data_IF_298233993172
#
_entry.id   IF_298233993172
#
_cell.length_a   1.000
_cell.length_b   1.000
_cell.length_c   1.000
_cell.angle_alpha   90.00
_cell.angle_beta   90.00
_cell.angle_gamma   90.00
#
_symmetry.space_group_name_H-M   'P 1'
#
loop_
_entity.id
_entity.type
_entity.pdbx_description
1 polymer ?
#
# COMPACT_ATOMS: atom_id res chain seq x y z
N UNK A 1 16.22 11.69 -33.55
CA UNK A 1 15.07 12.29 -32.40
C UNK A 1 15.49 12.33 -31.08
N UNK A 2 16.30 13.01 -30.45
CA UNK A 2 16.81 12.91 -29.13
C UNK A 2 15.33 12.85 -28.33
N UNK A 3 14.89 12.00 -27.83
CA UNK A 3 13.52 11.88 -26.96
C UNK A 3 14.30 12.21 -25.72
N UNK A 4 13.91 13.61 -25.25
CA UNK A 4 14.59 14.53 -23.90
C UNK A 4 13.52 13.44 -23.02
N UNK A 5 14.28 12.86 -21.46
CA UNK A 5 13.57 12.01 -20.73
C UNK A 5 12.81 12.88 -19.68
N UNK A 6 11.39 12.00 -20.04
CA UNK A 6 10.74 12.96 -18.77
C UNK A 6 10.75 13.17 -17.58
N UNK A 7 11.14 14.91 -17.22
CA UNK A 7 11.04 15.30 -16.17
C UNK A 7 10.45 14.60 -14.57
N UNK A 8 9.38 14.50 -14.73
CA UNK A 8 7.71 14.11 -13.93
C UNK A 8 7.66 12.65 -14.60
N UNK A 9 6.92 12.31 -13.39
CA UNK A 9 5.97 10.59 -13.50
C UNK A 9 5.04 11.59 -14.30
N UNK A 10 4.20 10.46 -15.01
CA UNK A 10 2.58 10.67 -15.89
C UNK A 10 2.01 10.47 -14.83
N UNK A 11 0.82 11.82 -15.10
CA UNK A 11 -0.46 12.08 -13.86
C UNK A 11 -0.77 11.27 -13.41
N UNK A 12 -1.67 9.83 -14.24
CA UNK A 12 -2.44 8.70 -13.52
C UNK A 12 -1.31 7.70 -12.61
N UNK A 13 -0.01 7.89 -13.09
CA UNK A 13 0.93 7.24 -11.88
C UNK A 13 1.08 8.35 -10.28
N UNK A 14 1.13 9.41 -10.36
CA UNK A 14 0.85 10.77 -9.67
C UNK A 14 -0.37 10.08 -8.82
N UNK A 15 -1.58 10.14 -9.56
CA UNK A 15 -3.01 9.93 -8.56
C UNK A 15 -3.11 8.80 -8.23
N UNK A 16 -2.80 7.19 -8.87
CA UNK A 16 -2.39 6.23 -8.01
C UNK A 16 -1.86 5.82 -6.97
N UNK A 17 -0.54 6.63 -7.00
CA UNK A 17 0.09 7.00 -6.29
C UNK A 17 0.05 7.42 -4.51
N UNK A 18 -1.03 8.50 -5.05
CA UNK A 18 -1.37 9.37 -3.82
C UNK A 18 -2.70 9.06 -3.32
N UNK A 19 -3.53 8.33 -4.66
CA UNK A 19 -4.84 7.15 -4.08
C UNK A 19 -4.71 6.66 -2.79
N UNK A 20 -3.71 5.54 -3.39
CA UNK A 20 -2.82 4.81 -2.13
C UNK A 20 -2.58 4.90 -1.14
N UNK A 21 -1.98 5.89 -1.29
CA UNK A 21 -1.36 6.55 0.18
C UNK A 21 -2.56 7.39 1.13
N UNK A 22 -3.29 7.69 -0.11
CA UNK A 22 -4.58 7.89 0.87
C UNK A 22 -5.28 6.99 1.73
N UNK A 23 -5.54 6.15 1.01
CA UNK A 23 -6.39 4.83 1.64
C UNK A 23 -5.41 3.61 2.35
N UNK A 24 -3.95 3.84 2.31
CA UNK A 24 -2.99 3.48 3.69
C UNK A 24 -2.92 4.26 4.67
N UNK A 25 -3.28 5.21 4.86
CA UNK A 25 -3.36 6.37 5.82
C UNK A 25 -4.89 6.20 6.71
N UNK A 26 -5.96 5.87 5.82
CA UNK A 26 -7.39 5.93 6.55
C UNK A 26 -7.36 4.06 6.73
N UNK A 27 -6.82 3.32 6.08
CA UNK A 27 -6.66 2.12 6.39
C UNK A 27 -5.89 1.78 7.77
N UNK A 28 -4.82 2.57 7.92
CA UNK A 28 -3.94 2.31 9.35
C UNK A 28 -4.85 2.81 10.47
N UNK A 29 -5.13 4.26 10.49
CA UNK A 29 -5.75 5.66 11.00
C UNK A 29 -7.31 5.07 11.41
N UNK A 30 -8.37 4.28 10.56
CA UNK A 30 -9.06 4.07 10.66
C UNK A 30 -8.88 2.43 11.88
N UNK A 31 -7.99 2.20 11.80
CA UNK A 31 -7.63 1.03 13.32
C UNK A 31 -7.03 1.41 14.48
N UNK A 32 -5.97 2.28 14.03
CA UNK A 32 -6.44 3.14 15.69
C UNK A 32 -7.23 3.84 16.38
N UNK A 33 -8.22 4.49 15.34
CA UNK A 33 -8.98 5.53 15.87
C UNK A 33 -10.32 4.33 16.36
N UNK A 34 -10.42 3.57 15.84
CA UNK A 34 -11.77 2.97 16.07
C UNK A 34 -12.26 2.84 17.28
N UNK A 35 -11.58 2.57 18.34
CA UNK A 35 -12.11 2.87 19.61
C UNK A 35 -12.58 4.07 20.25
N UNK A 36 -12.31 5.40 19.33
CA UNK A 36 -13.38 6.80 19.57
C UNK A 36 -14.49 6.75 19.08
N UNK A 37 -14.90 5.98 18.19
CA UNK A 37 -16.34 5.90 17.91
C UNK A 37 -17.41 4.48 18.31
N UNK A 38 -18.79 5.34 18.45
CA UNK A 38 -19.49 4.16 19.45
C UNK A 38 -19.73 2.79 18.52
N UNK A 39 -19.93 2.13 19.19
CA UNK A 39 -19.58 0.85 19.29
C UNK A 39 -20.40 -0.08 18.00
N UNK A 40 -21.57 0.66 17.63
CA UNK A 40 -22.42 0.57 16.59
C UNK A 40 -21.98 0.67 15.32
N UNK A 41 -21.42 1.81 15.31
CA UNK A 41 -20.72 2.68 14.17
C UNK A 41 -19.48 1.60 13.77
N UNK A 42 -18.64 1.25 14.76
CA UNK A 42 -16.80 0.69 13.94
C UNK A 42 -17.29 -0.53 13.33
N UNK A 43 -18.30 -1.73 13.43
CA UNK A 43 -17.87 -2.71 12.64
C UNK A 43 -18.18 -2.05 10.87
N UNK A 44 -19.17 -1.00 11.17
CA UNK A 44 -19.23 -0.26 9.73
C UNK A 44 -17.91 0.43 9.00
N UNK A 45 -17.27 0.96 9.99
CA UNK A 45 -15.95 1.60 9.86
C UNK A 45 -15.22 1.18 8.95
N UNK A 46 -14.47 -0.15 10.24
CA UNK A 46 -13.88 -1.21 9.82
C UNK A 46 -14.29 -2.11 8.50
N UNK A 47 -15.03 -1.98 8.61
CA UNK A 47 -15.79 -2.82 6.66
C UNK A 47 -15.46 -1.83 5.53
N UNK A 48 -15.52 -0.39 6.06
CA UNK A 48 -15.10 0.31 4.85
C UNK A 48 -14.01 0.71 4.57
N UNK A 49 -13.18 1.15 5.89
CA UNK A 49 -11.94 1.53 5.61
C UNK A 49 -10.52 0.59 5.67
N UNK A 50 -10.89 -0.43 6.50
CA UNK A 50 -10.01 -1.69 6.58
C UNK A 50 -10.04 -2.41 5.53
N UNK A 51 -10.97 -3.73 5.37
CA UNK A 51 -12.02 -4.38 4.28
C UNK A 51 -11.81 -3.80 3.19
N UNK A 52 -12.90 -3.03 2.60
CA UNK A 52 -12.43 -2.36 1.35
C UNK A 52 -11.54 -1.63 0.69
N UNK A 53 -10.75 -0.49 1.87
CA UNK A 53 -9.82 0.02 1.20
C UNK A 53 -8.42 -1.12 1.00
N UNK A 54 -8.16 -2.14 1.79
CA UNK A 54 -7.50 -3.16 1.53
C UNK A 54 -7.55 -3.92 0.08
N UNK A 55 -9.02 -4.29 -0.07
CA UNK A 55 -8.98 -5.01 -1.14
C UNK A 55 -8.77 -4.04 -2.35
N UNK A 56 -9.34 -3.17 -2.30
CA UNK A 56 -9.09 -1.44 -3.53
C UNK A 56 -7.31 -1.44 -3.28
N UNK A 57 -6.78 -1.32 -2.29
CA UNK A 57 -5.42 -1.37 -2.77
C UNK A 57 -4.47 -2.69 -3.16
N UNK A 58 -5.22 -3.81 -3.25
CA UNK A 58 -5.04 -5.27 -3.90
C UNK A 58 -5.06 -5.06 -5.26
N UNK A 59 -6.58 -4.70 -5.57
CA UNK A 59 -6.72 -4.12 -7.25
C UNK A 59 -5.87 -3.02 -7.79
N UNK A 60 -5.65 -2.13 -6.87
CA UNK A 60 -4.71 -0.68 -7.45
C UNK A 60 -2.96 -1.06 -8.16
N UNK A 61 -2.54 -2.13 -7.31
CA UNK A 61 -1.13 -2.29 -6.95
C UNK A 61 -0.75 -2.82 -8.35
N UNK A 62 -1.04 -4.23 -9.02
CA UNK A 62 -0.87 -4.58 -10.01
C UNK A 62 -1.12 -3.46 -10.80
N UNK A 63 -2.09 -2.63 -10.87
CA UNK A 63 -2.15 -1.49 -12.23
C UNK A 63 -1.37 -0.32 -12.25
N UNK A 64 -0.81 0.07 -10.81
CA UNK A 64 0.30 1.15 -10.22
C UNK A 64 1.60 0.13 -10.83
N UNK A 65 1.90 -0.66 -10.52
CA UNK A 65 3.51 -1.94 -11.11
C UNK A 65 3.23 -1.59 -12.97
N UNK A 66 2.53 -2.37 -13.73
CA UNK A 66 2.10 -2.17 -14.90
C UNK A 66 1.96 -0.94 -15.20
N UNK A 67 1.81 0.51 -15.15
CA UNK A 67 2.18 1.98 -15.67
C UNK A 67 3.75 2.00 -14.65
N UNK A 68 4.49 1.84 -14.09
CA UNK A 68 5.65 1.79 -13.79
C UNK A 68 6.40 1.46 -14.49
N UNK A 69 6.20 -0.07 -14.97
CA UNK A 69 7.17 -0.83 -15.63
C UNK A 69 7.18 -0.60 -16.91
N UNK A 70 5.37 0.22 -17.60
CA UNK A 70 5.37 0.79 -19.03
C UNK A 70 5.80 2.04 -19.70
N UNK A 71 6.96 2.50 -18.49
CA UNK A 71 7.72 3.90 -18.83
C UNK A 71 8.97 3.95 -18.06
N UNK A 72 9.85 4.84 -19.00
CA UNK A 72 11.41 5.23 -18.43
C UNK A 72 10.58 5.86 -16.93
N UNK A 73 11.66 5.89 -15.85
CA UNK A 73 11.45 6.34 -14.47
C UNK A 73 12.28 8.24 -14.77
N UNK A 74 11.86 9.16 -14.85
CA UNK A 74 12.42 10.05 -14.73
C UNK A 74 13.46 10.46 -13.41
N UNK A 75 14.72 10.65 -14.34
CA UNK A 75 15.94 10.69 -13.41
C UNK A 75 15.06 11.43 -12.34
N UNK A 76 16.47 11.34 -11.29
CA UNK A 76 16.35 12.00 -10.25
C UNK A 76 17.66 13.57 -10.35
N UNK A 77 17.33 14.56 -9.78
CA UNK A 77 18.47 15.66 -9.74
C UNK A 77 18.15 16.62 -8.62
N UNK A 78 19.41 16.83 -8.56
CA UNK A 78 20.83 16.09 -8.83
C UNK A 78 20.81 14.64 -8.54
N UNK A 79 21.76 13.97 -9.36
CA UNK A 79 21.60 12.45 -9.20
C UNK A 79 22.17 11.90 -8.02
N UNK A 80 21.33 11.20 -7.48
CA UNK A 80 21.82 10.45 -5.84
C UNK A 80 22.89 9.37 -5.71
N UNK A 81 23.84 9.10 -4.96
CA UNK A 81 24.59 8.14 -4.82
C UNK A 81 24.05 6.64 -4.99
N UNK A 82 24.61 5.92 -5.63
CA UNK A 82 23.85 4.28 -6.07
C UNK A 82 23.79 3.78 -4.95
N UNK A 83 23.99 3.55 -3.77
CA UNK A 83 23.78 3.14 -2.35
C UNK A 83 22.20 3.58 -2.58
N UNK A 84 22.21 5.15 -2.20
CA UNK A 84 20.93 5.65 -2.19
C UNK A 84 19.10 5.27 -3.54
N UNK A 85 19.86 4.58 -4.52
CA UNK A 85 18.94 4.29 -5.31
C UNK A 85 18.85 2.75 -5.18
N UNK A 86 19.68 2.23 -4.74
CA UNK A 86 19.91 0.47 -4.30
C UNK A 86 18.75 0.73 -2.96
N UNK A 87 18.90 1.58 -2.04
CA UNK A 87 18.16 1.37 -1.01
C UNK A 87 16.78 2.10 -1.42
N UNK A 88 16.11 2.72 -2.17
CA UNK A 88 15.05 3.12 -2.60
C UNK A 88 14.75 1.84 -3.55
N UNK A 89 15.30 1.03 -4.39
CA UNK A 89 14.92 0.25 -4.74
C UNK A 89 14.02 -1.06 -4.03
N UNK A 90 14.95 -1.53 -2.87
CA UNK A 90 14.66 -2.35 -1.99
C UNK A 90 12.99 -2.15 -1.24
N UNK A 91 12.88 -0.27 -0.71
CA UNK A 91 11.98 0.13 0.07
C UNK A 91 10.81 0.21 -0.84
N UNK A 92 10.77 0.14 -2.10
CA UNK A 92 9.86 0.24 -3.35
C UNK A 92 9.29 -1.42 -3.39
N UNK A 93 10.52 -2.42 -3.64
CA UNK A 93 9.77 -3.73 -3.23
C UNK A 93 9.14 -4.26 -2.10
N UNK A 94 9.32 -4.07 -1.26
CA UNK A 94 9.17 -4.20 0.45
C UNK A 94 7.42 -3.45 0.69
N UNK A 95 7.66 -2.50 -0.29
CA UNK A 95 6.50 -1.93 -0.02
C UNK A 95 5.30 -2.58 -1.19
N UNK A 96 5.40 -2.91 -2.06
CA UNK A 96 4.49 -3.69 -3.77
C UNK A 96 4.37 -4.93 -2.57
N UNK A 97 5.02 -5.65 -2.12
CA UNK A 97 4.86 -6.99 -1.31
C UNK A 97 4.34 -7.01 -0.11
N UNK A 98 4.49 -5.84 0.65
CA UNK A 98 3.61 -5.76 1.89
C UNK A 98 2.15 -5.57 1.19
N UNK A 99 1.92 -4.10 0.16
CA UNK A 99 0.31 -4.14 -0.03
C UNK A 99 -0.24 -5.00 -0.85
N UNK A 100 0.62 -6.13 -1.43
CA UNK A 100 0.04 -7.51 -1.95
C UNK A 100 -0.52 -8.44 -0.83
N UNK A 101 0.75 -8.93 -0.05
CA UNK A 101 0.80 -9.67 1.40
C UNK A 101 -0.32 -9.56 2.18
N UNK A 102 -0.51 -8.58 2.28
CA UNK A 102 -1.37 -7.82 3.59
C UNK A 102 -2.93 -7.92 3.49
N UNK A 103 -3.69 -7.70 2.09
CA UNK A 103 -5.22 -8.41 1.78
C UNK A 103 -5.13 -9.36 1.58
N UNK A 104 -4.28 -10.26 0.65
CA UNK A 104 -4.45 -11.78 0.55
C UNK A 104 -3.98 -12.64 2.15
N UNK A 105 -3.05 -12.01 3.20
CA UNK A 105 -3.32 -12.67 4.08
C UNK A 105 -4.59 -12.82 5.32
N UNK A 106 -4.84 -11.90 4.89
CA UNK A 106 -6.47 -11.34 5.40
C UNK A 106 -7.71 -12.46 4.85
N UNK A 107 -7.68 -12.23 3.54
CA UNK A 107 -8.77 -12.82 2.80
C UNK A 107 -8.55 -14.38 3.19
N UNK A 108 -7.64 -14.63 2.68
CA UNK A 108 -6.94 -16.31 2.86
C UNK A 108 -7.73 -16.93 4.71
N UNK A 109 -7.13 -15.89 5.35
CA UNK A 109 -7.44 -16.21 6.90
C UNK A 109 -9.36 -16.07 6.70
N UNK A 110 -9.95 -15.44 6.56
CA UNK A 110 -11.36 -15.15 6.54
C UNK A 110 -12.20 -16.36 5.51
N UNK A 111 -11.29 -17.21 4.48
CA UNK A 111 -11.87 -18.06 3.75
C UNK A 111 -11.68 -19.04 4.31
N UNK A 112 -10.05 -19.65 4.94
CA UNK A 112 -9.92 -20.50 5.86
C UNK A 112 -11.44 -20.71 6.86
N UNK A 113 -11.75 -19.75 7.55
CA UNK A 113 -12.95 -19.79 8.30
C UNK A 113 -14.28 -19.82 7.99
N UNK A 114 -14.33 -20.16 6.78
CA UNK A 114 -15.45 -20.09 5.88
C UNK A 114 -16.20 -18.90 5.67
N UNK A 115 -15.67 -17.60 6.28
CA UNK A 115 -16.18 -16.43 6.45
C UNK A 115 -15.71 -15.22 4.99
N UNK A 116 -16.92 -14.45 4.52
CA UNK A 116 -16.99 -13.96 3.38
C UNK A 116 -16.06 -12.59 3.84
N UNK A 117 -15.00 -12.02 3.28
CA UNK A 117 -14.34 -10.68 2.65
C UNK A 117 -15.40 -9.72 2.60
N UNK A 118 -16.05 -8.57 3.20
CA UNK A 118 -16.52 -7.74 3.20
C UNK A 118 -16.38 -6.37 1.93
N UNK A 119 -16.62 -6.22 0.79
CA UNK A 119 -16.19 -5.31 -0.28
C UNK A 119 -17.34 -4.32 -0.44
N UNK A 120 -17.36 -2.68 0.08
CA UNK A 120 -18.41 -1.94 -0.46
C UNK A 120 -19.94 -2.41 -0.74
N UNK A 121 -20.16 -3.27 0.18
CA UNK A 121 -21.73 -3.62 0.58
C UNK A 121 -21.95 -4.96 -0.39
N UNK A 122 -20.95 -5.95 -0.68
CA UNK A 122 -20.43 -7.22 -1.21
C UNK A 122 -19.62 -8.23 -0.57
N UNK A 123 -20.24 -9.27 -0.38
CA UNK A 123 -19.27 -10.56 0.44
C UNK A 123 -18.76 -11.08 -0.91
N UNK A 124 -17.46 -11.23 -0.76
CA UNK A 124 -16.42 -11.47 -1.96
C UNK A 124 -16.30 -13.05 -1.52
N UNK A 125 -16.72 -14.11 -1.70
CA UNK A 125 -16.49 -15.33 -1.51
C UNK A 125 -15.09 -15.84 -0.94
N UNK A 126 -14.97 -17.15 -0.26
CA UNK A 126 -13.45 -17.07 -0.19
C UNK A 126 -12.28 -17.95 -1.37
N UNK A 127 -10.99 -17.60 -1.40
CA UNK A 127 -10.38 -17.85 -2.33
C UNK A 127 -10.01 -19.39 -1.89
N UNK A 128 -10.52 -20.28 -0.62
CA UNK A 128 -9.81 -21.72 -0.31
C UNK A 128 -11.33 -21.89 0.56
N UNK A 129 -11.25 -23.50 0.23
CA UNK A 129 -12.23 -23.81 1.45
C UNK A 129 -12.08 -23.47 2.71
N UNK A 130 -13.15 -24.08 3.66
CA UNK A 130 -12.89 -24.02 4.92
C UNK A 130 -11.98 -24.74 5.35
N UNK A 131 -11.26 -24.45 6.53
CA UNK A 131 -9.81 -25.71 6.91
C UNK A 131 -10.51 -25.82 8.52
N UNK A 132 -9.70 -26.96 8.85
CA UNK A 132 -10.35 -27.41 10.33
C UNK A 132 -9.57 -26.94 11.03
N UNK A 133 -9.51 -26.64 12.37
CA UNK A 133 -9.22 -26.15 13.41
C UNK A 133 -7.49 -26.04 13.88
N UNK A 134 -7.07 -27.16 13.41
CA UNK A 134 -5.79 -27.38 13.89
C UNK A 134 -4.85 -26.81 12.79
N UNK A 135 -5.21 -26.55 11.15
CA UNK A 135 -4.61 -26.30 10.29
C UNK A 135 -4.70 -24.90 10.49
N UNK A 136 -5.75 -23.89 10.51
CA UNK A 136 -6.03 -22.64 11.19
C UNK A 136 -5.38 -22.01 12.17
N UNK A 137 -5.03 -22.86 12.95
CA UNK A 137 -3.96 -22.74 14.07
C UNK A 137 -2.26 -23.03 13.93
N UNK A 138 -2.07 -24.12 13.06
CA UNK A 138 -0.76 -23.90 12.42
C UNK A 138 -0.46 -22.65 11.82
N UNK A 139 -1.26 -22.50 10.73
CA UNK A 139 -0.66 -21.21 9.55
C UNK A 139 -0.71 -19.77 10.25
N UNK A 140 -1.48 -19.58 11.58
CA UNK A 140 -1.73 -18.24 12.14
C UNK A 140 -1.23 -16.72 11.24
N UNK A 141 -2.37 -17.30 10.11
CA UNK A 141 -2.33 -16.00 9.41
C UNK A 141 -2.55 -14.56 9.73
N UNK A 142 -3.61 -14.39 10.90
CA UNK A 142 -4.11 -13.56 11.24
C UNK A 142 -3.05 -12.87 12.14
N UNK A 143 -2.52 -13.68 13.03
CA UNK A 143 -1.30 -13.33 14.01
C UNK A 143 0.27 -12.94 13.27
N UNK A 144 0.01 -13.14 11.97
CA UNK A 144 1.05 -12.68 10.74
C UNK A 144 0.51 -11.52 10.06
N UNK A 145 -0.35 -11.22 9.99
CA UNK A 145 -1.25 -10.37 9.31
C UNK A 145 -1.00 -9.02 10.64
N UNK A 146 -1.30 -9.27 11.86
CA UNK A 146 -1.07 -8.10 12.48
C UNK A 146 0.60 -8.18 12.89
N UNK A 147 1.50 -8.65 13.01
CA UNK A 147 2.68 -8.73 13.01
C UNK A 147 3.30 -7.92 12.17
N UNK A 148 2.94 -8.26 10.95
CA UNK A 148 3.33 -7.49 9.62
C UNK A 148 2.64 -6.15 9.43
N UNK A 149 1.41 -5.96 10.01
CA UNK A 149 1.02 -4.79 10.15
C UNK A 149 1.82 -3.61 10.86
N UNK A 150 2.14 -4.14 11.98
CA UNK A 150 3.09 -3.19 13.11
C UNK A 150 4.37 -3.00 11.93
N UNK A 151 4.96 -3.91 11.90
CA UNK A 151 6.42 -3.88 11.04
C UNK A 151 6.17 -2.65 9.39
N UNK A 152 5.01 -2.44 8.84
CA UNK A 152 4.31 -1.88 7.86
C UNK A 152 4.75 0.21 8.78
N UNK A 153 4.45 0.42 9.89
CA UNK A 153 4.55 1.27 10.15
C UNK A 153 5.89 1.89 9.93
N UNK A 154 6.88 0.96 9.76
CA UNK A 154 8.53 1.65 10.16
C UNK A 154 8.67 1.55 8.56
N UNK A 155 7.77 0.45 7.88
CA UNK A 155 8.44 0.74 6.30
C UNK A 155 7.66 1.63 5.73
N UNK A 156 6.34 2.28 5.81
CA UNK A 156 6.00 3.67 5.20
C UNK A 156 6.32 4.52 5.85
N UNK A 157 7.01 5.02 7.30
CA UNK A 157 7.61 5.66 7.81
C UNK A 157 8.89 6.24 7.38
N UNK A 158 9.72 5.21 7.12
CA UNK A 158 11.13 5.06 6.39
C UNK A 158 10.71 5.72 4.77
N UNK A 159 9.95 5.55 4.11
CA UNK A 159 9.55 5.63 2.80
C UNK A 159 9.07 7.03 2.99
N UNK A 160 8.00 7.58 3.68
CA UNK A 160 7.75 9.03 3.61
C UNK A 160 8.91 9.87 4.47
N UNK A 161 9.47 9.62 5.41
CA UNK A 161 10.59 10.02 5.63
C UNK A 161 12.49 10.15 5.32
N UNK A 162 12.15 9.50 4.07
CA UNK A 162 13.37 9.37 2.68
C UNK A 162 12.87 10.34 1.85
N UNK A 163 11.60 10.26 1.72
CA UNK A 163 11.26 11.30 0.02
C UNK A 163 10.86 12.99 0.96
N UNK A 164 11.07 13.26 2.59
CA UNK A 164 11.42 14.15 2.48
C UNK A 164 12.40 15.09 3.16
N UNK A 165 13.38 13.90 3.71
CA UNK A 165 14.69 13.88 3.51
C UNK A 165 15.44 14.17 2.33
N UNK A 166 14.77 13.71 1.25
CA UNK A 166 15.63 13.96 -0.14
C UNK A 166 15.15 15.42 -0.59
N UNK A 167 13.76 16.02 0.09
CA UNK A 167 13.24 16.77 -0.84
C UNK A 167 13.59 18.11 0.46
N UNK A 168 13.63 18.03 1.66
CA UNK A 168 14.19 19.65 2.15
C UNK A 168 15.62 19.26 3.19
N UNK A 169 16.46 17.82 2.75
CA UNK A 169 17.91 18.16 3.07
C UNK A 169 18.40 18.02 1.81
N UNK A 170 18.55 17.14 1.10
CA UNK A 170 19.26 16.57 0.20
C UNK A 170 18.86 18.20 -0.97
N UNK A 171 17.95 18.91 -1.06
CA UNK A 171 16.71 19.57 -1.96
C UNK A 171 16.65 19.10 -3.43
N UNK A 172 16.92 17.27 -3.83
CA UNK A 172 16.82 17.15 -4.95
C UNK A 172 14.91 16.92 -5.13
N UNK A 173 15.03 16.78 -6.75
CA UNK A 173 13.24 16.60 -7.25
C UNK A 173 12.81 15.55 -7.03
N UNK A 174 12.90 14.52 -5.90
CA UNK A 174 12.17 13.34 -5.52
C UNK A 174 10.59 13.55 -5.52
N UNK A 175 10.59 14.87 -4.41
CA UNK A 175 9.08 14.69 -4.04
C UNK A 175 8.35 15.53 -5.02
N UNK A 176 8.82 16.49 -6.06
CA UNK A 176 8.42 16.89 -7.03
C UNK A 176 7.99 16.44 -8.10
N UNK A 177 8.75 15.64 -8.16
CA UNK A 177 8.20 14.68 -9.78
C UNK A 177 7.52 13.49 -9.21
N UNK A 178 6.42 13.87 -7.97
CA UNK A 178 5.60 12.95 -7.85
C UNK A 178 4.02 13.87 -7.08
N UNK A 179 4.21 15.55 -7.66
CA UNK A 179 3.35 16.03 -7.46
C UNK A 179 2.96 16.79 -8.69
N UNK A 180 1.32 17.08 -8.72
CA UNK A 180 0.43 17.47 -9.53
C UNK A 180 1.21 18.76 -10.17
N UNK A 181 1.18 19.17 -11.61
CA UNK A 181 1.31 20.04 -12.24
C UNK A 181 0.53 21.15 -11.85
N UNK A 182 1.32 22.16 -11.06
CA UNK A 182 0.20 23.80 -11.25
C UNK A 182 -0.17 24.02 -12.89
N UNK A 183 -0.86 24.21 -13.05
CA UNK A 183 -1.40 24.89 -14.31
C UNK A 183 -1.05 26.22 -14.25
#
# INVERSE_FOLDING_TARGET
MNSVAPQRFGSAQIALHWLVVVMMVAIYVGMECRGWFPKEVRPTLVRIMHYSFGITVLLLVPVRLALRLGRPMPPITPAPPGWQEQGARIVHLSLYLFMIAMPLLAWLSYSLRGKPVWFYGFDLPGLLPPADAVLRKQLRLMTWHKRIAEAGYWLLGLHAAAALLHHFVTGDDTLRRMWFRRT
#
